data_IF_199171196353
#
_entry.id   IF_199171196353
#
_cell.length_a   1.000
_cell.length_b   1.000
_cell.length_c   1.000
_cell.angle_alpha   90.00
_cell.angle_beta   90.00
_cell.angle_gamma   90.00
#
_symmetry.space_group_name_H-M   'P 1'
#
loop_
_entity.id
_entity.type
_entity.pdbx_description
1 polymer ?
#
# COMPACT_ATOMS: atom_id res chain seq x y z
N UNK A 1 15.98 -9.57 1.23
CA UNK A 1 15.28 -9.01 0.42
C UNK A 1 14.03 -8.14 0.69
N UNK A 2 13.94 -6.70 0.46
CA UNK A 2 12.84 -6.28 0.81
C UNK A 2 11.69 -6.00 -0.01
N UNK A 3 10.41 -6.82 0.28
CA UNK A 3 9.25 -6.82 -0.36
C UNK A 3 8.36 -5.67 -0.43
N UNK A 4 7.75 -5.38 -1.06
CA UNK A 4 6.91 -3.81 -1.37
C UNK A 4 5.68 -4.71 -2.59
N UNK A 5 4.27 -4.79 -1.97
CA UNK A 5 3.03 -4.79 -2.92
C UNK A 5 2.49 -3.46 -3.25
N UNK A 6 2.36 -3.53 -4.72
CA UNK A 6 1.68 -2.66 -5.09
C UNK A 6 0.29 -3.07 -5.88
N UNK A 7 -0.75 -2.45 -5.27
CA UNK A 7 -2.25 -2.43 -5.54
C UNK A 7 -2.59 -1.52 -6.14
N UNK A 8 -2.58 -1.08 -6.90
CA UNK A 8 -2.94 -0.69 -8.32
C UNK A 8 -3.75 -0.98 -9.87
N UNK A 9 -4.61 -0.63 -9.69
CA UNK A 9 -5.71 -1.31 -11.23
C UNK A 9 -5.09 -0.60 -12.58
N UNK A 10 -4.44 0.77 -12.53
CA UNK A 10 -4.05 1.02 -13.46
C UNK A 10 -2.96 1.06 -13.82
N UNK A 11 -2.84 -0.24 -14.81
CA UNK A 11 -1.54 -0.87 -15.23
C UNK A 11 -0.03 0.38 -15.94
N UNK A 12 -0.37 1.28 -16.45
CA UNK A 12 0.53 2.50 -16.09
C UNK A 12 1.05 3.12 -14.90
N UNK A 13 0.17 3.38 -13.79
CA UNK A 13 0.18 3.78 -12.73
C UNK A 13 1.08 3.11 -12.34
N UNK A 14 0.66 1.96 -11.96
CA UNK A 14 1.38 0.59 -11.27
C UNK A 14 2.62 0.30 -11.65
N UNK A 15 2.79 0.72 -13.33
CA UNK A 15 4.54 0.31 -14.06
C UNK A 15 5.24 1.50 -13.39
N UNK A 16 4.78 2.93 -13.00
CA UNK A 16 5.51 3.91 -12.82
C UNK A 16 5.98 3.23 -11.56
N UNK A 17 5.14 3.05 -10.62
CA UNK A 17 5.45 2.98 -9.30
C UNK A 17 6.18 1.98 -8.82
N UNK A 18 6.56 0.79 -9.56
CA UNK A 18 7.22 -0.48 -9.52
C UNK A 18 8.61 0.09 -10.14
N UNK A 19 8.58 0.55 -11.44
CA UNK A 19 10.08 1.17 -11.62
C UNK A 19 10.72 1.99 -10.25
N UNK A 20 10.13 2.82 -10.22
CA UNK A 20 10.95 3.92 -8.79
C UNK A 20 11.36 2.71 -7.91
N UNK A 21 10.26 1.79 -7.36
CA UNK A 21 10.76 0.97 -5.93
C UNK A 21 12.11 0.31 -6.45
N UNK A 22 11.80 -0.21 -7.95
CA UNK A 22 12.98 -1.19 -8.20
C UNK A 22 14.78 -0.32 -8.18
N UNK A 23 14.33 1.08 -8.60
CA UNK A 23 15.50 1.80 -8.59
C UNK A 23 16.05 1.78 -7.17
N UNK A 24 15.26 1.34 -6.18
CA UNK A 24 15.68 1.69 -4.99
C UNK A 24 16.35 0.10 -4.47
N UNK A 25 16.34 -0.55 -5.34
CA UNK A 25 16.39 -2.07 -4.68
C UNK A 25 15.33 -2.95 -3.66
N UNK A 26 14.18 -2.25 -4.07
CA UNK A 26 12.99 -3.25 -3.77
C UNK A 26 12.55 -4.21 -4.37
N UNK A 27 12.14 -5.19 -3.89
CA UNK A 27 11.34 -6.23 -4.53
C UNK A 27 10.28 -5.81 -4.90
N UNK A 28 9.16 -5.62 -6.20
CA UNK A 28 7.79 -5.52 -6.20
C UNK A 28 7.07 -6.71 -6.37
N UNK A 29 5.91 -6.75 -5.46
CA UNK A 29 4.75 -7.81 -5.93
C UNK A 29 3.88 -6.37 -6.43
N UNK A 30 2.88 -7.25 -7.29
CA UNK A 30 1.72 -6.28 -7.90
C UNK A 30 0.75 -6.97 -8.23
N UNK A 31 -0.45 -6.59 -7.51
CA UNK A 31 -2.20 -6.59 -7.98
C UNK A 31 -2.66 -5.53 -8.25
N UNK A 32 -3.64 -6.23 -9.74
CA UNK A 32 -4.04 -5.04 -10.01
C UNK A 32 -5.50 -5.00 -9.80
N UNK A 33 -6.13 -5.54 -8.19
CA UNK A 33 -7.57 -5.23 -7.95
C UNK A 33 -7.20 -5.82 -5.97
N UNK A 34 -8.84 -5.31 -6.17
CA UNK A 34 -8.51 -6.17 -3.97
C UNK A 34 -8.25 -7.43 -4.08
N UNK A 35 -9.53 -7.68 -4.62
CA UNK A 35 -9.38 -9.57 -4.51
C UNK A 35 -7.95 -9.83 -4.98
N UNK A 36 -7.14 -9.81 -5.98
CA UNK A 36 -6.24 -10.16 -6.17
C UNK A 36 -4.73 -9.77 -5.25
N UNK A 37 -4.90 -8.56 -4.56
CA UNK A 37 -3.85 -8.69 -3.35
C UNK A 37 -4.36 -9.20 -2.17
N UNK A 38 -5.75 -9.53 -1.93
CA UNK A 38 -6.01 -10.34 -0.78
C UNK A 38 -5.74 -12.37 -0.86
N UNK A 39 -6.10 -12.32 -2.19
CA UNK A 39 -5.84 -13.75 -2.22
C UNK A 39 -4.18 -13.81 -2.50
N UNK A 40 -3.06 -12.84 -2.79
CA UNK A 40 -1.26 -12.77 -2.50
C UNK A 40 -1.03 -12.83 -1.21
N UNK A 41 -1.89 -12.11 -0.60
CA UNK A 41 -1.15 -11.68 1.17
C UNK A 41 -2.12 -13.11 1.85
N UNK A 42 -2.74 -14.28 1.56
CA UNK A 42 -2.82 -15.35 1.74
C UNK A 42 -1.85 -16.03 2.46
N UNK A 43 -0.84 -16.36 0.98
CA UNK A 43 0.17 -16.87 1.11
C UNK A 43 1.67 -16.19 1.27
N UNK A 44 1.38 -15.02 0.85
CA UNK A 44 2.91 -14.02 1.28
C UNK A 44 2.92 -13.33 1.77
N UNK A 45 4.05 -12.49 2.98
CA UNK A 45 4.04 -11.06 3.41
C UNK A 45 4.83 -10.29 2.82
N UNK A 46 4.43 -9.65 2.25
CA UNK A 46 4.83 -8.35 2.07
C UNK A 46 5.61 -7.19 3.43
N UNK A 47 6.97 -6.50 3.15
CA UNK A 47 7.22 -5.62 3.87
C UNK A 47 6.22 -4.41 4.07
N UNK A 48 5.87 -3.83 3.06
CA UNK A 48 4.72 -2.46 2.90
C UNK A 48 4.00 -3.25 1.93
N UNK A 49 2.88 -2.35 2.21
CA UNK A 49 2.02 -2.27 0.96
C UNK A 49 1.61 -0.58 0.21
N UNK A 50 1.56 -0.66 -0.85
CA UNK A 50 1.25 0.94 -1.49
C UNK A 50 -0.28 -0.02 -1.87
N UNK A 51 -1.47 1.38 -1.82
CA UNK A 51 -2.74 0.49 -1.89
C UNK A 51 -3.65 2.01 -2.38
N UNK A 52 -3.93 1.89 -3.84
CA UNK A 52 -4.99 3.03 -3.96
C UNK A 52 -6.23 2.65 -3.44
N UNK A 53 -6.95 3.62 -3.71
CA UNK A 53 -8.52 3.32 -2.88
C UNK A 53 -9.81 3.32 -4.16
N UNK A 54 -9.40 3.81 -5.40
CA UNK A 54 -10.28 4.11 -6.19
C UNK A 54 -10.18 3.16 -7.22
N UNK A 55 -10.47 1.36 -7.02
CA UNK A 55 -10.35 0.38 -7.58
C UNK A 55 -11.99 -0.21 -8.04
N UNK A 56 -11.98 -1.05 -9.16
CA UNK A 56 -13.35 -1.47 -9.26
C UNK A 56 -13.27 -2.47 -8.54
N UNK A 57 -14.55 -3.66 -8.47
CA UNK A 57 -15.27 -4.51 -7.31
C UNK A 57 -15.01 -4.16 -6.47
N UNK A 58 -13.66 -4.10 -5.85
CA UNK A 58 -13.43 -4.00 -4.67
C UNK A 58 -12.27 -2.32 -4.23
N UNK A 59 -13.01 -1.31 -3.19
CA UNK A 59 -11.89 -0.29 -3.37
C UNK A 59 -11.13 -0.66 -2.02
N UNK A 60 -10.45 0.66 -2.15
CA UNK A 60 -9.09 0.37 -0.79
C UNK A 60 -9.98 0.05 0.65
N UNK A 61 -10.74 0.84 1.15
CA UNK A 61 -11.48 1.09 2.32
C UNK A 61 -11.78 -0.51 2.34
N UNK A 62 -12.06 -1.50 1.76
CA UNK A 62 -12.76 -2.95 2.11
C UNK A 62 -11.52 -3.81 2.10
N UNK A 63 -10.12 -3.02 1.26
CA UNK A 63 -8.95 -4.06 1.29
C UNK A 63 -8.40 -3.86 2.98
N UNK A 64 -8.69 -2.84 3.18
CA UNK A 64 -7.60 -2.39 4.55
C UNK A 64 -8.77 -3.26 5.74
N UNK A 65 -10.46 -3.12 5.97
CA UNK A 65 -11.21 -3.65 6.47
C UNK A 65 -10.59 -5.18 6.62
N UNK A 66 -10.57 -5.98 5.27
CA UNK A 66 -10.39 -7.13 4.99
C UNK A 66 -9.33 -8.04 5.73
N UNK A 67 -8.13 -6.69 5.59
CA UNK A 67 -6.80 -7.40 6.31
C UNK A 67 -6.92 -6.90 7.65
N UNK A 68 -7.44 -6.06 8.05
CA UNK A 68 -7.80 -6.03 9.94
C UNK A 68 -8.42 -7.07 10.25
N UNK A 69 -9.23 -7.68 9.22
CA UNK A 69 -10.25 -8.90 10.20
C UNK A 69 -9.52 -9.94 10.16
N UNK A 70 -8.82 -10.24 9.20
CA UNK A 70 -7.77 -11.33 9.13
C UNK A 70 -6.51 -11.19 9.97
N UNK A 71 -6.51 -10.22 10.22
CA UNK A 71 -5.08 -9.91 11.31
C UNK A 71 -4.10 -9.74 11.04
N UNK A 72 -3.76 -9.39 9.37
CA UNK A 72 -2.71 -8.86 9.25
C UNK A 72 -2.24 -7.81 9.38
N UNK A 73 -0.66 -7.61 10.01
CA UNK A 73 0.09 -6.30 10.21
C UNK A 73 1.10 -6.08 9.58
N UNK A 74 0.74 -5.31 8.02
CA UNK A 74 1.75 -5.37 7.29
C UNK A 74 1.50 -3.41 7.09
N UNK A 75 2.43 -2.78 7.12
CA UNK A 75 1.87 -1.48 7.12
C UNK A 75 1.61 -0.91 5.38
N UNK A 76 0.49 -0.16 5.35
CA UNK A 76 0.08 0.22 4.58
C UNK A 76 0.45 1.73 4.24
N UNK A 77 0.42 2.20 3.04
CA UNK A 77 0.47 3.66 2.59
C UNK A 77 -0.58 3.65 1.12
N UNK A 78 -1.20 4.16 1.60
CA UNK A 78 -2.50 4.76 0.80
C UNK A 78 -2.08 6.16 -0.07
N UNK A 79 -2.63 5.58 -1.53
CA UNK A 79 -2.28 6.54 -2.47
C UNK A 79 -3.15 6.56 -3.21
N UNK A 80 -3.85 8.00 -3.25
CA UNK A 80 -4.86 8.51 -3.92
C UNK A 80 -5.21 9.91 -4.38
N UNK A 81 -5.66 9.79 -5.15
CA UNK A 81 -6.48 11.02 -5.71
C UNK A 81 -7.42 11.88 -4.63
N UNK A 82 -7.91 11.41 -3.97
CA UNK A 82 -9.21 12.01 -3.15
C UNK A 82 -8.45 12.73 -1.82
N UNK A 83 -8.35 13.62 -1.44
CA UNK A 83 -7.43 14.29 -0.28
C UNK A 83 -8.15 14.97 0.86
N UNK A 84 -9.46 14.58 0.65
CA UNK A 84 -10.76 14.70 2.01
C UNK A 84 -9.73 14.45 3.02
N UNK A 85 -10.47 15.20 4.11
CA UNK A 85 -10.04 14.59 5.50
C UNK A 85 -10.61 13.74 5.86
N UNK A 86 -12.09 13.90 5.31
CA UNK A 86 -13.15 12.16 5.99
C UNK A 86 -12.19 10.61 4.97
N UNK A 87 -11.44 11.25 4.22
CA UNK A 87 -11.17 9.75 3.33
C UNK A 87 -9.85 9.69 4.10
N UNK A 88 -9.21 10.54 4.63
CA UNK A 88 -7.84 10.49 5.57
C UNK A 88 -8.14 9.60 6.70
N UNK A 89 -9.28 10.54 7.38
CA UNK A 89 -9.62 9.90 8.55
C UNK A 89 -9.73 8.19 8.87
N UNK A 90 -11.18 7.66 7.65
CA UNK A 90 -11.37 6.71 7.69
C UNK A 90 -10.22 5.20 7.38
N UNK A 91 -9.31 6.02 6.59
CA UNK A 91 -8.33 5.19 5.97
C UNK A 91 -7.21 4.74 7.27
N UNK A 92 -6.87 6.29 7.88
CA UNK A 92 -5.96 6.21 9.33
C UNK A 92 -6.88 5.14 10.51
N UNK A 93 -8.27 5.13 10.70
CA UNK A 93 -9.03 4.68 11.57
C UNK A 93 -8.97 2.78 11.02
N UNK A 94 -8.83 2.71 10.09
CA UNK A 94 -8.80 1.27 9.04
C UNK A 94 -7.40 0.76 9.43
N UNK A 95 -6.30 1.91 9.63
CA UNK A 95 -4.94 0.49 10.22
C UNK A 95 -3.95 1.47 9.26
N UNK A 96 -4.51 1.90 8.01
CA UNK A 96 -3.09 2.95 6.78
C UNK A 96 -2.69 3.60 8.14
N UNK A 97 -1.01 3.33 7.35
CA UNK A 97 -0.18 4.11 8.46
C UNK A 97 -0.15 5.30 8.01
N UNK A 98 -0.20 5.74 6.53
CA UNK A 98 -0.22 7.08 5.70
C UNK A 98 -1.03 7.25 4.58
N UNK A 99 -2.10 8.33 4.45
CA UNK A 99 -2.40 8.68 2.76
C UNK A 99 -2.02 9.86 2.57
N UNK A 100 -1.13 9.18 1.20
CA UNK A 100 -0.34 10.43 0.32
C UNK A 100 -1.31 10.43 -0.94
N UNK A 101 -1.34 11.81 -1.61
CA UNK A 101 -1.55 12.78 -2.84
C UNK A 101 -1.13 11.84 -4.07
N UNK A 102 -1.93 11.06 -5.00
CA UNK A 102 -1.39 10.34 -6.20
C UNK A 102 -1.05 11.96 -6.91
N UNK A 103 0.10 12.00 -7.88
CA UNK A 103 1.20 10.81 -7.87
C UNK A 103 1.77 11.43 -7.04
N UNK A 104 2.57 10.90 -6.48
CA UNK A 104 3.82 11.04 -5.27
C UNK A 104 5.04 11.32 -6.08
N UNK A 105 6.20 12.28 -5.73
CA UNK A 105 6.98 12.30 -6.52
C UNK A 105 8.27 11.12 -6.05
N UNK A 106 9.31 10.70 -6.52
CA UNK A 106 10.02 9.94 -5.72
C UNK A 106 10.81 9.67 -4.50
N UNK A 107 11.31 10.93 -4.51
CA UNK A 107 11.85 10.92 -3.22
C UNK A 107 10.18 11.08 -2.06
N UNK A 108 9.61 11.47 -2.31
CA UNK A 108 8.07 11.24 -1.57
C UNK A 108 7.90 9.98 -1.00
N UNK A 109 7.91 9.00 -2.34
CA UNK A 109 7.20 8.01 -2.14
C UNK A 109 8.28 7.18 -1.34
N UNK A 110 9.58 6.86 -1.37
CA UNK A 110 10.79 6.10 -1.09
C UNK A 110 10.51 6.62 0.65
N UNK A 111 10.33 8.26 0.72
CA UNK A 111 10.76 8.42 2.05
C UNK A 111 9.90 7.72 3.38
N UNK A 112 8.45 8.14 2.81
CA UNK A 112 7.27 7.17 3.36
C UNK A 112 7.35 5.65 3.29
N UNK A 113 8.14 5.05 2.47
CA UNK A 113 8.42 3.65 2.51
C UNK A 113 9.34 3.56 3.58
N UNK A 114 10.12 3.98 3.74
CA UNK A 114 11.60 3.46 4.58
C UNK A 114 10.93 4.43 6.16
N UNK A 115 9.93 5.13 6.06
CA UNK A 115 9.12 4.98 7.31
C UNK A 115 8.43 3.87 7.81
N UNK A 116 7.57 3.79 6.91
CA UNK A 116 6.71 2.37 7.31
C UNK A 116 7.52 0.85 7.23
N UNK A 117 8.72 0.74 6.77
CA UNK A 117 9.78 -0.38 7.14
C UNK A 117 10.49 -0.22 8.30
N UNK A 118 10.53 1.24 8.82
CA UNK A 118 10.97 1.57 10.39
C UNK A 118 10.15 1.17 11.37
N UNK A 119 8.81 1.66 10.92
CA UNK A 119 7.69 1.40 11.97
C UNK A 119 7.42 0.09 12.17
N UNK A 120 7.84 -0.70 11.55
CA UNK A 120 7.63 -2.45 11.52
C UNK A 120 8.42 -2.92 12.24
N UNK A 121 9.42 -2.09 11.55
CA UNK A 121 10.84 -2.76 12.84
C UNK A 121 10.60 -2.45 14.48
N UNK A 122 10.54 -1.18 14.39
CA UNK A 122 10.05 -1.05 15.76
C UNK A 122 9.04 -1.91 16.18
N UNK A 123 7.87 -1.93 16.16
CA UNK A 123 6.58 -2.74 16.23
C UNK A 123 6.93 -4.19 16.83
N UNK A 124 8.09 -4.86 16.06
CA UNK A 124 8.27 -6.09 16.43
C UNK A 124 9.58 -6.15 17.54
N UNK A 125 9.54 -5.35 18.14
CA UNK A 125 10.46 -5.32 19.78
C UNK A 125 9.99 -4.68 20.62
#
# INVERSE_FOLDING_TARGET
>A
VTSILVVEDSWLTRRVICKILRAEGYETWEASSGPEALELLATKTPNCMLLDLLMPEMEGREVLQAMRDRGYKIPVIVITADIQATTKSECMELGALAVIHKMPNSDELIGWIKKALSASEESTQ
#
